data_IF_864549095623
#
_entry.id   IF_864549095623
#
_cell.length_a   1.000
_cell.length_b   1.000
_cell.length_c   1.000
_cell.angle_alpha   90.00
_cell.angle_beta   90.00
_cell.angle_gamma   90.00
#
_symmetry.space_group_name_H-M   'P 1'
#
loop_
_entity.id
_entity.type
_entity.pdbx_description
1 polymer ?
#
# COMPACT_ATOMS: atom_id res chain seq x y z
N UNK A 1 -30.35 -7.65 -0.06
CA UNK A 1 -28.44 -8.30 -0.74
C UNK A 1 -28.59 -7.56 -2.16
N UNK A 2 -26.67 -7.53 -2.14
CA UNK A 2 -26.31 -7.14 -3.40
C UNK A 2 -26.65 -7.10 -5.19
N UNK A 3 -27.44 -8.31 -4.99
CA UNK A 3 -27.93 -9.47 -5.92
C UNK A 3 -29.14 -8.26 -6.95
N UNK A 4 -30.23 -7.35 -5.88
CA UNK A 4 -30.97 -6.76 -5.99
C UNK A 4 -30.88 -5.60 -7.20
N UNK A 5 -29.42 -4.93 -6.63
CA UNK A 5 -28.88 -3.65 -7.60
C UNK A 5 -28.76 -3.87 -8.87
N UNK A 6 -27.78 -5.77 -8.82
CA UNK A 6 -27.58 -6.03 -10.43
C UNK A 6 -28.93 -6.12 -11.19
N UNK A 7 -30.27 -6.50 -10.81
CA UNK A 7 -31.24 -6.92 -11.28
C UNK A 7 -31.98 -5.46 -11.90
N UNK A 8 -31.80 -4.87 -11.35
CA UNK A 8 -32.49 -3.38 -11.14
C UNK A 8 -31.55 -2.54 -12.57
N UNK A 9 -30.05 -2.78 -12.89
CA UNK A 9 -29.26 -2.05 -13.69
C UNK A 9 -29.87 -3.14 -14.79
N UNK A 10 -30.16 -4.45 -15.29
CA UNK A 10 -29.80 -5.15 -16.12
C UNK A 10 -31.56 -4.71 -16.92
N UNK A 11 -32.68 -3.82 -15.72
CA UNK A 11 -34.04 -4.03 -16.26
C UNK A 11 -33.97 -2.81 -17.20
N UNK A 12 -32.79 -1.84 -16.82
CA UNK A 12 -32.90 -0.53 -17.30
C UNK A 12 -31.30 0.30 -18.09
N UNK A 13 -30.86 -0.73 -19.03
CA UNK A 13 -29.73 -0.20 -19.44
C UNK A 13 -29.92 1.91 -20.11
N UNK A 14 -29.46 2.37 -19.08
CA UNK A 14 -28.96 4.25 -19.87
C UNK A 14 -27.29 3.98 -20.44
N UNK A 15 -27.30 4.79 -21.26
CA UNK A 15 -26.06 4.64 -21.65
C UNK A 15 -24.76 5.38 -21.13
N UNK A 16 -24.76 5.32 -19.97
CA UNK A 16 -23.48 6.07 -18.88
C UNK A 16 -23.36 5.31 -18.41
N UNK A 17 -21.52 4.69 -18.66
CA UNK A 17 -20.79 3.49 -17.63
C UNK A 17 -20.75 4.08 -16.43
N UNK A 18 -20.46 3.72 -15.47
CA UNK A 18 -20.37 3.78 -14.16
C UNK A 18 -19.43 3.83 -13.86
N UNK A 19 -18.55 5.31 -13.67
CA UNK A 19 -17.14 5.46 -13.70
C UNK A 19 -16.17 5.74 -12.28
N UNK A 20 -17.30 5.66 -11.36
CA UNK A 20 -16.56 5.87 -9.79
C UNK A 20 -17.02 5.39 -8.77
N UNK A 21 -16.29 5.14 -7.26
CA UNK A 21 -16.28 4.33 -6.51
C UNK A 21 -17.41 5.38 -5.57
N UNK A 22 -17.64 6.64 -6.27
CA UNK A 22 -18.86 7.55 -5.23
C UNK A 22 -20.23 6.69 -4.92
N UNK A 23 -20.40 5.69 -5.82
CA UNK A 23 -21.56 5.19 -6.70
C UNK A 23 -22.40 4.43 -5.15
N UNK A 24 -21.19 3.81 -4.09
CA UNK A 24 -21.02 2.82 -3.43
C UNK A 24 -21.08 3.57 -2.09
N UNK A 25 -21.00 5.10 -1.66
CA UNK A 25 -20.71 5.61 -0.86
C UNK A 25 -22.36 5.77 0.20
N UNK A 26 -23.42 5.77 -0.62
CA UNK A 26 -24.45 6.23 0.35
C UNK A 26 -24.55 4.35 0.75
N UNK A 27 -24.64 3.21 0.39
CA UNK A 27 -24.83 1.95 0.42
C UNK A 27 -23.66 1.61 2.03
N UNK A 28 -22.62 2.16 1.93
CA UNK A 28 -21.58 2.07 2.89
C UNK A 28 -22.22 2.25 3.87
N UNK A 29 -22.47 3.83 3.65
CA UNK A 29 -22.84 4.85 5.32
C UNK A 29 -24.27 4.56 5.38
N UNK A 30 -25.05 4.05 4.69
CA UNK A 30 -26.53 3.12 5.57
C UNK A 30 -25.74 2.01 6.18
N UNK A 31 -25.43 1.11 5.58
CA UNK A 31 -24.90 -0.31 6.69
C UNK A 31 -24.15 0.32 7.82
N UNK A 32 -23.23 1.14 7.68
CA UNK A 32 -22.55 1.48 8.94
C UNK A 32 -23.23 2.06 9.43
N UNK A 33 -24.71 3.29 9.35
CA UNK A 33 -25.22 3.61 10.72
C UNK A 33 -27.29 2.09 10.98
N UNK A 34 -27.06 1.38 10.14
CA UNK A 34 -27.83 0.13 10.60
C UNK A 34 -27.03 -0.37 11.36
N UNK A 35 -25.49 -0.69 11.29
CA UNK A 35 -24.55 -1.45 12.04
C UNK A 35 -24.77 -0.70 13.65
N UNK A 36 -24.74 0.03 13.33
CA UNK A 36 -24.52 1.70 14.80
C UNK A 36 -25.77 1.54 15.80
N UNK A 37 -27.07 1.53 14.81
CA UNK A 37 -28.06 1.86 15.32
C UNK A 37 -28.59 0.43 16.10
N UNK A 38 -27.83 -0.56 15.55
CA UNK A 38 -28.13 -2.11 16.11
C UNK A 38 -27.76 -2.15 17.65
N UNK A 39 -26.79 -1.04 17.70
CA UNK A 39 -26.02 -1.47 19.00
C UNK A 39 -26.57 -0.31 19.66
N UNK A 40 -27.82 0.93 19.69
CA UNK A 40 -28.26 1.50 20.62
C UNK A 40 -29.36 0.46 21.25
N UNK A 41 -28.38 -0.21 22.18
CA UNK A 41 -29.52 -0.66 23.94
C UNK A 41 -28.52 -2.31 23.94
N UNK A 42 -27.14 -2.49 23.77
CA UNK A 42 -26.37 -2.93 24.82
C UNK A 42 -25.49 -1.82 25.61
N UNK A 43 -25.67 -1.87 26.94
CA UNK A 43 -25.37 -1.37 27.99
C UNK A 43 -23.82 -1.46 27.99
N UNK A 44 -23.03 -0.80 28.27
CA UNK A 44 -22.20 -0.24 28.57
C UNK A 44 -21.10 -1.16 29.32
N UNK A 45 -21.05 -2.47 28.84
CA UNK A 45 -20.09 -3.02 29.34
C UNK A 45 -19.59 -4.16 28.01
N UNK A 46 -19.55 -3.76 26.83
CA UNK A 46 -18.31 -3.80 25.46
C UNK A 46 -17.44 -2.60 25.11
N UNK A 47 -17.34 -1.54 25.93
CA UNK A 47 -16.46 -0.94 25.42
C UNK A 47 -14.82 -1.68 25.47
N UNK A 48 -14.60 -2.52 24.63
CA UNK A 48 -13.21 -3.07 24.28
C UNK A 48 -12.98 -4.79 24.09
N UNK A 49 -13.71 -4.77 22.80
CA UNK A 49 -12.48 -5.84 22.11
C UNK A 49 -12.49 -4.97 20.62
N UNK A 50 -12.34 -3.79 20.59
CA UNK A 50 -11.39 -3.73 18.79
C UNK A 50 -9.80 -4.51 18.69
N UNK A 51 -10.00 -5.71 18.75
CA UNK A 51 -8.72 -6.52 18.35
C UNK A 51 -7.72 -5.19 17.80
N UNK A 52 -6.79 -4.80 18.33
CA UNK A 52 -6.05 -4.12 16.86
C UNK A 52 -5.27 -4.67 15.91
N UNK A 53 -5.80 -4.01 14.59
CA UNK A 53 -5.88 -5.28 13.49
C UNK A 53 -4.15 -5.42 13.29
N UNK A 54 -3.24 -5.19 13.99
CA UNK A 54 -1.93 -5.29 14.26
C UNK A 54 -1.31 -5.70 15.52
N UNK A 55 -0.76 -6.68 16.06
CA UNK A 55 -0.37 -6.66 17.30
C UNK A 55 0.94 -6.00 17.56
N UNK A 56 1.57 -5.32 19.01
CA UNK A 56 2.66 -4.67 18.70
C UNK A 56 3.81 -5.57 18.00
N UNK A 57 3.91 -6.34 18.77
CA UNK A 57 4.81 -7.98 18.41
C UNK A 57 4.86 -7.80 17.52
N UNK A 58 3.80 -8.11 16.57
CA UNK A 58 3.78 -8.05 14.77
C UNK A 58 4.34 -6.98 13.79
N UNK A 59 4.19 -5.70 14.75
CA UNK A 59 4.81 -4.81 14.34
C UNK A 59 6.18 -5.21 14.32
N UNK A 60 6.67 -5.18 15.89
CA UNK A 60 7.91 -4.79 15.59
C UNK A 60 8.75 -6.14 15.09
N UNK A 61 7.85 -7.09 14.83
CA UNK A 61 8.55 -8.54 14.57
C UNK A 61 8.72 -8.13 12.58
N UNK A 62 7.73 -7.52 12.07
CA UNK A 62 7.76 -6.97 10.94
C UNK A 62 9.07 -5.58 10.55
N UNK A 63 9.07 -4.59 11.45
CA UNK A 63 10.27 -3.79 11.48
C UNK A 63 11.84 -4.77 11.85
N UNK A 64 11.65 -5.68 12.32
CA UNK A 64 12.78 -6.20 12.94
C UNK A 64 12.90 -7.06 10.88
N UNK A 65 12.40 -8.02 10.87
CA UNK A 65 12.42 -8.42 9.56
C UNK A 65 12.94 -7.85 8.81
N UNK A 66 12.48 -6.89 8.12
CA UNK A 66 12.77 -5.45 7.18
C UNK A 66 13.94 -5.10 7.39
N UNK A 67 14.52 -4.68 8.35
CA UNK A 67 16.13 -4.38 8.63
C UNK A 67 17.28 -5.34 8.67
N UNK A 68 16.16 -6.51 8.71
CA UNK A 68 17.48 -7.88 8.26
C UNK A 68 17.61 -8.08 6.69
N UNK A 69 16.17 -8.09 5.86
CA UNK A 69 16.59 -8.20 4.68
C UNK A 69 17.06 -6.78 4.01
N UNK A 70 16.83 -5.43 4.46
CA UNK A 70 17.22 -4.57 4.09
C UNK A 70 18.95 -4.71 4.48
N UNK A 71 19.94 -5.00 5.69
CA UNK A 71 21.10 -5.59 5.87
C UNK A 71 21.66 -6.45 4.53
N UNK A 72 20.88 -7.56 4.39
CA UNK A 72 20.99 -8.55 3.39
C UNK A 72 21.16 -9.00 2.09
N UNK A 73 20.19 -7.27 1.32
CA UNK A 73 20.57 -6.79 -0.02
C UNK A 73 21.96 -6.69 -0.40
N UNK A 74 22.26 -7.21 -1.30
CA UNK A 74 23.52 -7.40 -1.78
C UNK A 74 23.65 -6.19 -2.82
N UNK A 75 23.92 -5.31 -2.62
CA UNK A 75 23.85 -3.99 -4.08
C UNK A 75 24.78 -3.03 -3.15
N UNK A 76 26.05 -2.80 -3.95
CA UNK A 76 27.43 -2.14 -3.57
C UNK A 76 26.86 -0.55 -3.72
N UNK A 77 25.49 -0.52 -4.85
CA UNK A 77 24.96 1.06 -5.20
C UNK A 77 24.56 1.92 -3.90
N UNK A 78 23.80 0.90 -3.45
CA UNK A 78 22.68 1.36 -2.63
C UNK A 78 23.27 0.95 -0.71
N UNK A 79 24.16 0.68 -0.43
CA UNK A 79 24.99 0.46 0.57
C UNK A 79 24.82 1.62 1.57
N UNK A 80 24.81 2.68 1.51
CA UNK A 80 24.81 3.68 2.20
C UNK A 80 23.25 4.03 2.68
N UNK A 81 21.83 4.46 1.76
CA UNK A 81 20.39 4.14 1.87
C UNK A 81 20.53 3.19 2.30
N UNK A 82 20.07 1.97 2.36
CA UNK A 82 20.09 0.79 3.21
C UNK A 82 20.55 0.41 4.19
N UNK A 83 22.02 1.26 4.83
CA UNK A 83 22.38 1.23 6.16
C UNK A 83 21.65 2.77 6.76
N UNK A 84 21.13 3.47 5.71
CA UNK A 84 20.29 5.17 6.16
C UNK A 84 19.33 4.29 6.40
N UNK A 85 18.05 3.41 6.03
CA UNK A 85 16.93 3.37 6.33
C UNK A 85 17.05 2.26 7.12
N UNK A 86 17.96 1.31 7.15
CA UNK A 86 18.43 0.17 8.67
C UNK A 86 18.14 1.22 9.83
N UNK A 87 18.90 2.17 9.94
CA UNK A 87 19.00 2.93 11.06
C UNK A 87 17.78 3.66 11.18
N UNK A 88 16.95 4.28 10.68
CA UNK A 88 15.74 5.04 10.76
C UNK A 88 14.46 3.73 11.40
N UNK A 89 14.64 2.84 11.05
CA UNK A 89 13.87 1.68 10.89
C UNK A 89 14.24 1.23 12.99
N UNK A 90 15.51 1.15 12.98
CA UNK A 90 16.23 1.07 14.41
C UNK A 90 15.54 2.13 15.52
N UNK A 91 15.68 3.52 14.86
CA UNK A 91 14.91 4.27 15.73
C UNK A 91 13.44 4.38 16.16
N UNK A 92 12.86 3.93 14.78
CA UNK A 92 11.48 3.88 14.70
C UNK A 92 11.09 2.61 15.42
N UNK A 93 12.14 1.65 15.85
CA UNK A 93 11.64 0.35 16.42
C UNK A 93 12.59 0.90 18.36
N UNK A 94 12.94 1.63 18.54
CA UNK A 94 13.47 2.24 19.93
C UNK A 94 12.33 3.27 20.31
N UNK A 95 11.94 3.97 19.76
CA UNK A 95 10.61 4.57 20.19
C UNK A 95 9.35 4.48 19.46
N UNK A 96 8.81 3.29 19.29
CA UNK A 96 7.81 2.91 18.82
C UNK A 96 6.97 2.93 20.20
N UNK A 97 5.60 4.02 19.51
CA UNK A 97 4.19 4.32 19.75
C UNK A 97 3.15 3.65 19.93
N UNK A 98 2.08 3.59 20.71
CA UNK A 98 0.87 2.70 20.71
C UNK A 98 0.21 3.31 19.01
N UNK A 99 0.42 4.01 18.78
CA UNK A 99 -0.59 4.88 17.30
C UNK A 99 -0.06 4.07 16.04
N UNK A 100 -0.89 3.15 15.55
CA UNK A 100 -0.51 2.61 14.58
C UNK A 100 -0.18 3.38 13.16
N UNK A 101 -1.71 4.70 13.16
CA UNK A 101 -1.21 5.50 11.79
C UNK A 101 0.22 6.59 11.87
N UNK A 102 0.86 6.69 12.93
CA UNK A 102 2.12 6.98 12.64
C UNK A 102 3.27 6.12 12.52
N UNK A 103 2.95 4.99 12.54
CA UNK A 103 4.17 4.00 12.72
C UNK A 103 4.05 3.42 11.06
N UNK A 104 2.63 3.75 10.78
CA UNK A 104 2.23 3.36 8.91
C UNK A 104 2.75 4.92 8.26
N UNK A 105 2.95 5.39 8.43
CA UNK A 105 3.67 6.73 8.32
C UNK A 105 4.93 6.90 7.66
N UNK A 106 5.47 6.62 8.86
CA UNK A 106 6.68 6.79 9.08
C UNK A 106 7.27 5.55 8.51
N UNK A 107 6.78 4.30 8.33
CA UNK A 107 7.32 2.95 7.71
C UNK A 107 7.44 3.31 5.58
N UNK A 108 5.94 4.23 5.61
CA UNK A 108 5.99 4.47 4.60
C UNK A 108 6.84 5.87 3.77
N UNK A 109 7.26 6.74 4.47
CA UNK A 109 8.31 7.63 4.76
C UNK A 109 9.49 7.05 3.99
N UNK A 110 10.04 6.30 4.83
CA UNK A 110 11.40 5.32 5.01
C UNK A 110 11.35 4.25 3.55
N UNK A 111 10.15 3.86 3.22
CA UNK A 111 9.67 3.35 2.02
C UNK A 111 10.04 4.30 0.44
N UNK A 112 9.31 5.50 1.28
CA UNK A 112 9.62 6.28 0.07
C UNK A 112 11.13 6.95 -0.53
N UNK A 113 11.74 7.22 0.61
CA UNK A 113 13.46 7.81 0.51
C UNK A 113 14.05 5.92 0.17
N UNK A 114 13.47 5.05 0.34
CA UNK A 114 14.43 4.02 -0.42
C UNK A 114 14.17 4.23 -2.20
N UNK A 115 12.26 4.39 -2.39
CA UNK A 115 12.03 4.24 -3.81
C UNK A 115 12.71 5.14 -4.55
N UNK A 116 13.27 6.66 -3.92
CA UNK A 116 14.25 7.89 -4.77
C UNK A 116 15.93 7.30 -4.67
N UNK A 117 16.03 6.97 -3.79
CA UNK A 117 17.32 5.97 -3.68
C UNK A 117 17.69 5.13 -4.78
N UNK A 118 16.55 4.10 -5.21
CA UNK A 118 16.29 3.14 -6.38
C UNK A 118 16.29 3.47 -7.51
N UNK A 119 15.72 4.69 -7.81
CA UNK A 119 15.49 5.02 -8.92
C UNK A 119 16.66 6.24 -9.72
N UNK A 120 17.87 6.52 -8.02
CA UNK A 120 18.39 7.52 -8.46
C UNK A 120 19.96 6.84 -8.76
N UNK A 121 19.96 5.10 -8.04
CA UNK A 121 21.01 4.59 -7.95
C UNK A 121 21.37 3.72 -8.71
N UNK A 122 19.82 3.26 -9.62
CA UNK A 122 19.75 1.71 -9.89
C UNK A 122 20.55 2.04 -11.26
N UNK A 123 21.49 1.11 -11.74
CA UNK A 123 22.16 0.77 -12.76
C UNK A 123 21.36 1.09 -14.12
N UNK A 124 21.58 2.29 -14.98
CA UNK A 124 20.61 2.68 -16.28
C UNK A 124 20.26 1.77 -17.06
N UNK A 125 20.72 0.58 -17.60
CA UNK A 125 20.44 -0.21 -18.08
C UNK A 125 19.56 -1.83 -17.68
N UNK A 126 19.53 -1.65 -16.56
CA UNK A 126 18.94 -2.37 -16.25
C UNK A 126 17.36 -1.13 -15.35
N UNK A 127 17.83 -0.22 -15.04
CA UNK A 127 16.27 0.71 -15.85
C UNK A 127 15.47 0.50 -16.54
N UNK A 128 15.99 0.87 -17.65
CA UNK A 128 15.95 0.77 -19.03
C UNK A 128 14.87 -0.44 -19.40
N UNK A 129 15.68 -1.44 -18.90
CA UNK A 129 15.26 -3.06 -19.05
C UNK A 129 14.10 -2.66 -18.86
N UNK A 130 13.77 -3.03 -17.24
CA UNK A 130 12.38 -3.11 -16.82
C UNK A 130 11.03 -1.62 -17.30
N UNK A 131 11.72 -0.70 -17.36
CA UNK A 131 10.74 0.56 -17.95
C UNK A 131 10.22 0.07 -19.34
N UNK A 132 10.74 -0.56 -20.20
CA UNK A 132 10.69 -1.11 -21.35
C UNK A 132 9.73 -2.17 -21.10
N UNK A 133 10.02 -3.23 -20.18
CA UNK A 133 8.90 -4.39 -19.85
C UNK A 133 7.50 -3.76 -19.27
N UNK A 134 7.65 -2.93 -18.33
CA UNK A 134 6.51 -2.61 -17.82
C UNK A 134 5.49 -1.20 -18.59
N UNK A 135 6.20 -0.93 -19.44
CA UNK A 135 5.59 0.05 -20.91
C UNK A 135 5.03 -0.85 -22.07
N UNK A 136 5.81 -2.22 -22.12
CA UNK A 136 4.40 -2.96 -22.54
C UNK A 136 3.98 -3.64 -21.91
N UNK A 137 3.92 -4.27 -20.92
CA UNK A 137 2.41 -4.73 -19.94
C UNK A 137 1.15 -3.35 -20.17
N UNK A 138 1.55 -2.41 -19.48
CA UNK A 138 0.77 -1.32 -20.08
C UNK A 138 0.38 -0.39 -21.32
N UNK A 139 0.93 -1.02 -22.44
CA UNK A 139 0.64 -0.86 -24.02
C UNK A 139 -1.00 -0.60 -24.35
N UNK A 140 -1.38 -2.02 -23.67
CA UNK A 140 -3.16 -1.75 -23.86
C UNK A 140 -3.92 -1.02 -23.47
N UNK A 141 -3.18 -0.24 -22.16
CA UNK A 141 -4.36 0.22 -20.88
C UNK A 141 -3.91 2.16 -21.26
N UNK A 142 -2.83 2.15 -22.08
CA UNK A 142 -2.21 3.63 -22.45
C UNK A 142 -3.80 4.23 -22.87
N UNK A 143 -4.15 3.54 -24.08
CA UNK A 143 -5.38 4.34 -24.67
C UNK A 143 -6.81 5.21 -23.77
N UNK A 144 -6.83 4.17 -22.74
CA UNK A 144 -7.96 3.78 -21.75
C UNK A 144 -7.39 4.50 -20.54
N UNK A 145 -6.21 4.90 -20.13
CA UNK A 145 -5.53 5.68 -18.92
C UNK A 145 -5.45 7.23 -19.11
N UNK A 146 -5.83 8.03 -18.45
CA UNK A 146 -4.81 9.39 -18.20
C UNK A 146 -3.38 9.61 -17.89
N UNK A 147 -2.77 9.95 -18.56
CA UNK A 147 -1.54 10.81 -18.72
C UNK A 147 -1.11 9.91 -17.14
N UNK A 148 -1.28 10.97 -16.67
CA UNK A 148 -1.11 10.63 -15.13
C UNK A 148 -1.03 9.58 -14.37
N UNK A 149 -2.35 9.13 -14.43
CA UNK A 149 -2.34 7.68 -13.84
C UNK A 149 -1.72 6.91 -15.12
N UNK A 150 -1.33 6.84 -15.92
CA UNK A 150 0.00 5.82 -16.86
C UNK A 150 1.14 5.88 -16.36
N UNK A 151 1.61 7.53 -16.00
CA UNK A 151 3.27 7.67 -15.35
C UNK A 151 3.53 7.04 -14.31
N UNK A 152 2.01 7.06 -13.28
CA UNK A 152 2.33 6.77 -11.89
C UNK A 152 2.45 5.20 -12.05
N UNK A 153 1.16 4.52 -12.91
CA UNK A 153 1.64 3.13 -12.75
C UNK A 153 2.53 2.47 -13.34
N UNK A 154 3.37 3.27 -14.71
CA UNK A 154 4.75 3.00 -14.89
C UNK A 154 6.25 2.80 -13.67
N UNK A 155 5.76 4.02 -12.69
CA UNK A 155 6.72 4.15 -11.81
C UNK A 155 6.24 2.90 -10.57
N UNK A 156 5.25 2.60 -10.17
CA UNK A 156 4.97 1.53 -9.48
C UNK A 156 5.40 0.17 -9.88
N UNK A 157 5.23 -0.13 -11.40
CA UNK A 157 5.63 -1.18 -12.11
C UNK A 157 7.14 -1.61 -12.24
N UNK A 158 7.83 -0.06 -12.16
CA UNK A 158 9.36 0.00 -12.43
C UNK A 158 9.86 -0.58 -11.46
N UNK A 159 9.33 0.37 -9.81
CA UNK A 159 9.88 0.11 -8.28
C UNK A 159 9.42 -1.65 -7.82
N UNK A 160 8.50 -1.57 -8.63
CA UNK A 160 8.32 -3.02 -8.12
C UNK A 160 9.68 -4.18 -8.69
N UNK A 161 9.60 -4.27 -9.70
CA UNK A 161 10.54 -4.92 -10.53
C UNK A 161 12.28 -4.72 -10.06
N UNK A 162 12.14 -3.60 -9.23
CA UNK A 162 13.92 -3.28 -8.95
C UNK A 162 13.76 -3.09 -7.76
N UNK A 163 13.00 -3.47 -6.85
CA UNK A 163 13.01 -4.27 -5.04
C UNK A 163 12.97 -5.98 -5.12
N UNK A 164 12.24 -6.47 -6.31
CA UNK A 164 12.53 -7.51 -6.28
C UNK A 164 14.29 -8.15 -7.07
N UNK A 165 14.51 -7.45 -7.95
CA UNK A 165 15.58 -7.46 -8.14
C UNK A 165 16.69 -7.46 -7.08
N UNK A 166 17.25 -6.76 -6.38
CA UNK A 166 17.85 -5.98 -5.44
C UNK A 166 17.06 -7.02 -3.95
N UNK A 167 15.98 -7.47 -3.86
CA UNK A 167 15.97 -8.54 -2.48
C UNK A 167 15.41 -7.56 -1.46
N UNK A 168 14.90 -5.64 -1.34
CA UNK A 168 14.13 -4.90 -1.09
C UNK A 168 13.18 -4.98 -0.61
N UNK A 169 12.60 -5.42 0.66
CA UNK A 169 10.99 -5.23 1.17
C UNK A 169 10.42 -4.16 0.63
N UNK A 170 9.41 -4.59 1.22
CA UNK A 170 8.25 -3.26 1.12
C UNK A 170 7.71 -3.05 2.64
N UNK A 171 7.60 -2.00 3.20
CA UNK A 171 8.09 -1.39 4.67
C UNK A 171 6.46 -1.30 5.37
N UNK A 172 5.49 -0.79 4.52
CA UNK A 172 4.24 -0.21 5.24
C UNK A 172 3.44 -1.29 6.07
N UNK A 173 2.53 -1.15 6.87
CA UNK A 173 2.27 -2.54 7.83
C UNK A 173 0.86 -3.09 6.90
N UNK A 174 0.36 -2.91 5.26
CA UNK A 174 0.00 -3.56 4.66
C UNK A 174 0.90 -4.78 4.09
N UNK A 175 1.38 -4.85 4.78
CA UNK A 175 2.44 -5.92 4.17
C UNK A 175 3.06 -7.09 5.32
N UNK A 176 2.25 -6.34 6.69
CA UNK A 176 2.56 -7.57 7.75
C UNK A 176 2.12 -8.94 7.56
#
# INVERSE_FOLDING_TARGET
>A
GIEAVFDNFDKNPRPRTIKSLLFCREEIEAQFEEWTASRVGAGDEAAGDANPVYSREDIEGHIRRSISQLRGANTSLLTEDLERASLRLESLLAELTDDVEIIDKSLVDIEHFLDEALIAKSDPDRRKLFEKMAAADLKEYKSTMDKEMYDKTLRMMLLKRLREDLGIPRLGLFYL
#
